data_IF_220081016217
#
_entry.id   IF_220081016217
#
_cell.length_a   1.000
_cell.length_b   1.000
_cell.length_c   1.000
_cell.angle_alpha   90.00
_cell.angle_beta   90.00
_cell.angle_gamma   90.00
#
_symmetry.space_group_name_H-M   'P 1'
#
loop_
_entity.id
_entity.type
_entity.pdbx_description
1 polymer ?
#
# COMPACT_ATOMS: atom_id res chain seq x y z
N UNK A 1 -15.95 5.80 -23.77
CA UNK A 1 -15.72 4.83 -24.87
C UNK A 1 -14.74 4.02 -25.12
N UNK A 2 -13.56 4.65 -24.84
CA UNK A 2 -12.23 3.17 -25.28
C UNK A 2 -12.28 2.43 -23.86
N UNK A 3 -12.19 2.92 -22.79
CA UNK A 3 -12.40 2.41 -21.75
C UNK A 3 -13.66 1.54 -21.73
N UNK A 4 -14.62 2.12 -21.62
CA UNK A 4 -16.00 0.88 -21.84
C UNK A 4 -15.54 0.15 -22.90
N UNK A 5 -15.39 -0.02 -23.76
CA UNK A 5 -14.98 -1.36 -24.68
C UNK A 5 -13.93 -1.90 -24.14
N UNK A 6 -12.72 -1.70 -23.79
CA UNK A 6 -11.98 -3.07 -22.87
C UNK A 6 -12.71 -3.19 -21.52
N UNK A 7 -13.34 -2.80 -20.97
CA UNK A 7 -14.08 -3.23 -19.90
C UNK A 7 -15.45 -4.05 -20.18
N UNK A 8 -16.50 -3.58 -20.98
CA UNK A 8 -17.64 -4.46 -21.15
C UNK A 8 -17.18 -5.32 -22.36
N UNK A 9 -16.30 -5.06 -23.36
CA UNK A 9 -16.45 -6.28 -24.54
C UNK A 9 -15.23 -6.84 -24.48
N UNK A 10 -14.20 -6.28 -23.67
CA UNK A 10 -13.05 -7.64 -23.36
C UNK A 10 -13.14 -8.26 -22.13
N UNK A 11 -13.95 -7.68 -21.20
CA UNK A 11 -14.17 -8.18 -19.83
C UNK A 11 -12.65 -7.92 -19.01
N UNK A 12 -11.95 -6.71 -19.52
CA UNK A 12 -10.55 -6.70 -18.85
C UNK A 12 -10.81 -6.09 -17.36
N UNK A 13 -10.06 -6.26 -16.66
CA UNK A 13 -9.96 -5.64 -15.06
C UNK A 13 -9.76 -4.56 -15.14
N UNK A 14 -9.75 -4.00 -13.67
CA UNK A 14 -9.36 -2.37 -13.51
C UNK A 14 -7.50 -2.14 -14.49
N UNK A 15 -7.54 -3.12 -13.11
CA UNK A 15 -5.55 -3.38 -13.60
C UNK A 15 -5.50 -3.21 -14.85
N UNK A 16 -5.59 -4.29 -16.00
CA UNK A 16 -5.29 -4.52 -17.44
C UNK A 16 -5.62 -3.32 -18.11
N UNK A 17 -7.06 -2.72 -17.73
CA UNK A 17 -7.39 -1.24 -18.18
C UNK A 17 -6.04 -0.52 -18.08
N UNK A 18 -5.94 -0.31 -16.99
CA UNK A 18 -4.91 1.08 -16.79
C UNK A 18 -3.29 0.27 -17.43
N UNK A 19 -2.70 -1.07 -16.86
CA UNK A 19 -2.08 -1.24 -18.21
C UNK A 19 -1.81 -0.89 -19.67
N UNK A 20 -3.00 -1.10 -20.11
CA UNK A 20 -3.50 -1.05 -21.12
C UNK A 20 -3.11 0.48 -21.76
N UNK A 21 -3.59 1.68 -20.71
CA UNK A 21 -3.66 3.09 -20.99
C UNK A 21 -1.98 3.58 -21.12
N UNK A 22 -1.14 2.90 -20.14
CA UNK A 22 0.16 3.49 -19.30
C UNK A 22 0.90 2.87 -20.77
N UNK A 23 0.06 1.28 -21.38
CA UNK A 23 1.08 1.55 -22.86
C UNK A 23 1.35 2.14 -23.57
N UNK A 24 -0.32 2.73 -23.79
CA UNK A 24 -0.16 3.61 -24.89
C UNK A 24 0.20 4.96 -24.82
N UNK A 25 0.05 5.35 -23.50
CA UNK A 25 1.12 6.87 -22.90
C UNK A 25 2.30 6.38 -23.09
N UNK A 26 3.41 5.15 -22.76
CA UNK A 26 4.56 4.86 -23.26
C UNK A 26 4.89 4.94 -24.79
N UNK A 27 4.18 4.90 -25.25
CA UNK A 27 4.16 4.08 -27.00
C UNK A 27 4.01 5.77 -27.42
N UNK A 28 2.93 6.51 -27.08
CA UNK A 28 3.12 7.75 -27.52
C UNK A 28 4.17 8.56 -27.43
N UNK A 29 4.93 8.70 -25.89
CA UNK A 29 6.23 9.12 -25.58
C UNK A 29 7.40 8.56 -26.64
N UNK A 30 7.26 7.18 -26.77
CA UNK A 30 8.83 6.56 -27.34
C UNK A 30 8.41 7.45 -28.89
N UNK A 31 7.32 7.78 -29.76
CA UNK A 31 7.08 8.75 -30.90
C UNK A 31 7.96 10.20 -30.74
N UNK A 32 7.12 10.54 -29.78
CA UNK A 32 7.65 11.63 -29.52
C UNK A 32 9.03 12.15 -28.94
N UNK A 33 10.00 11.05 -28.65
CA UNK A 33 11.38 11.23 -28.06
C UNK A 33 12.25 11.40 -29.26
N UNK A 34 13.14 12.42 -29.59
CA UNK A 34 13.68 12.58 -30.28
C UNK A 34 15.21 12.30 -29.89
N UNK A 35 15.30 11.68 -28.69
CA UNK A 35 16.88 11.22 -27.87
C UNK A 35 16.59 9.69 -28.07
N UNK A 36 17.67 9.15 -28.51
CA UNK A 36 17.24 7.53 -28.70
C UNK A 36 17.52 6.94 -27.29
N UNK A 37 18.01 7.70 -26.11
CA UNK A 37 18.25 6.99 -25.01
C UNK A 37 16.64 6.72 -24.45
N UNK A 38 15.70 8.13 -24.62
CA UNK A 38 14.48 8.13 -24.38
C UNK A 38 13.41 7.23 -24.87
N UNK A 39 13.83 7.19 -26.70
CA UNK A 39 12.99 6.24 -27.09
C UNK A 39 13.40 4.47 -26.47
N UNK A 40 14.75 4.05 -26.11
CA UNK A 40 14.78 3.01 -25.37
C UNK A 40 14.13 2.78 -24.33
N UNK A 41 14.36 4.08 -23.75
CA UNK A 41 13.67 4.00 -22.24
C UNK A 41 12.02 3.80 -21.80
N UNK A 42 11.45 3.97 -23.11
CA UNK A 42 9.87 4.45 -23.29
C UNK A 42 9.49 2.56 -23.79
N UNK A 43 10.75 1.99 -24.45
CA UNK A 43 10.20 0.91 -25.29
C UNK A 43 10.42 -0.28 -23.82
N UNK A 44 11.77 0.15 -23.24
CA UNK A 44 11.58 -0.65 -22.11
C UNK A 44 10.34 -1.10 -21.47
N UNK A 45 10.08 -0.05 -21.22
CA UNK A 45 8.42 0.03 -20.27
C UNK A 45 7.57 -0.32 -20.94
N UNK A 46 7.41 -0.19 -22.09
CA UNK A 46 6.07 -1.21 -23.07
C UNK A 46 6.40 -2.60 -22.61
N UNK A 47 7.59 -2.92 -22.53
CA UNK A 47 7.72 -4.43 -22.84
C UNK A 47 7.17 -5.00 -21.64
N UNK A 48 7.77 -4.32 -20.25
CA UNK A 48 7.65 -4.72 -18.93
C UNK A 48 6.16 -4.40 -18.61
N UNK A 49 5.31 -3.42 -19.32
CA UNK A 49 4.06 -3.71 -18.79
C UNK A 49 3.07 -5.04 -19.68
N UNK A 50 3.76 -5.47 -20.99
CA UNK A 50 3.46 -6.21 -21.65
C UNK A 50 3.64 -7.77 -20.57
N UNK A 51 4.77 -7.91 -20.43
CA UNK A 51 4.89 -9.04 -19.02
C UNK A 51 4.26 -8.91 -18.34
N UNK A 52 4.23 -7.58 -17.59
CA UNK A 52 3.17 -7.86 -16.34
C UNK A 52 1.32 -8.29 -16.76
N UNK A 53 1.06 -7.77 -17.75
CA UNK A 53 0.09 -9.08 -18.46
C UNK A 53 -0.45 -10.07 -18.94
N UNK A 54 0.69 -10.22 -18.95
CA UNK A 54 0.89 -12.12 -20.21
C UNK A 54 1.15 -12.73 -19.10
N UNK A 55 2.32 -12.24 -17.89
CA UNK A 55 3.06 -12.78 -17.17
C UNK A 55 3.14 -12.89 -15.57
N UNK A 56 2.17 -11.93 -15.05
CA UNK A 56 1.40 -11.13 -13.85
C UNK A 56 3.27 -10.97 -12.96
N UNK A 57 3.71 -10.29 -14.14
CA UNK A 57 5.42 -9.98 -13.39
C UNK A 57 5.59 -8.60 -12.82
N UNK A 58 6.27 -8.10 -11.86
CA UNK A 58 6.40 -6.51 -11.36
C UNK A 58 6.61 -5.76 -11.94
N UNK A 59 6.12 -4.49 -12.33
CA UNK A 59 6.55 -3.41 -13.11
C UNK A 59 7.41 -2.88 -12.36
N UNK A 60 8.86 -2.10 -13.07
CA UNK A 60 9.75 -1.49 -12.29
C UNK A 60 9.26 0.21 -12.16
N UNK A 61 9.42 0.64 -11.54
CA UNK A 61 8.68 2.14 -11.11
C UNK A 61 9.34 3.02 -12.08
N UNK A 62 8.67 3.72 -12.98
CA UNK A 62 9.65 4.54 -14.10
C UNK A 62 8.86 5.80 -14.15
N UNK A 63 7.77 6.18 -13.62
CA UNK A 63 7.12 7.49 -13.61
C UNK A 63 7.78 8.65 -13.45
N UNK A 64 7.48 9.67 -13.40
CA UNK A 64 8.13 10.79 -12.84
C UNK A 64 9.04 11.22 -11.33
N UNK A 65 10.03 11.72 -10.96
CA UNK A 65 9.97 11.62 -9.65
C UNK A 65 8.91 12.78 -8.97
N UNK A 66 9.25 12.25 -7.58
CA UNK A 66 8.54 13.35 -6.57
C UNK A 66 8.86 14.26 -6.45
N UNK A 67 7.87 15.68 -6.98
CA UNK A 67 7.44 16.54 -6.29
C UNK A 67 6.99 17.23 -5.09
N UNK A 68 7.57 17.68 -4.38
CA UNK A 68 6.91 18.22 -3.28
C UNK A 68 6.65 20.14 -3.35
N UNK A 69 7.40 20.73 -4.34
CA UNK A 69 7.31 22.03 -3.82
C UNK A 69 5.70 22.45 -3.68
N UNK A 70 5.91 23.38 -2.55
CA UNK A 70 4.64 23.88 -1.92
C UNK A 70 3.91 22.82 -0.94
N UNK A 71 4.77 22.22 -0.47
CA UNK A 71 4.39 21.03 0.80
C UNK A 71 5.10 21.71 1.60
N UNK A 72 4.94 21.18 2.96
CA UNK A 72 5.48 21.64 3.97
C UNK A 72 5.23 19.90 4.69
N UNK A 73 6.34 19.67 5.62
CA UNK A 73 5.87 18.57 6.41
C UNK A 73 5.36 19.07 7.58
N UNK A 74 4.00 18.30 8.01
CA UNK A 74 3.12 18.43 9.38
C UNK A 74 3.21 17.65 10.33
N UNK A 75 3.78 16.26 9.97
CA UNK A 75 3.99 15.10 10.82
C UNK A 75 5.21 14.61 10.57
N UNK A 76 5.87 14.33 11.53
CA UNK A 76 6.99 13.04 11.13
C UNK A 76 7.56 12.97 12.66
N UNK A 77 7.59 11.09 12.79
CA UNK A 77 7.73 10.13 13.59
C UNK A 77 9.42 9.58 13.16
N UNK A 78 10.23 9.47 13.74
CA UNK A 78 11.07 8.52 13.33
C UNK A 78 11.50 7.77 14.30
N UNK A 79 10.96 7.47 15.33
CA UNK A 79 10.13 6.10 16.51
C UNK A 79 11.86 6.25 17.41
N UNK A 80 13.14 7.51 17.46
CA UNK A 80 13.81 7.19 17.98
C UNK A 80 13.84 7.37 19.91
N UNK A 81 12.18 7.78 20.30
CA UNK A 81 12.30 7.45 21.86
C UNK A 81 12.31 6.02 22.74
N UNK A 82 12.19 5.73 23.66
CA UNK A 82 12.51 4.28 24.08
C UNK A 82 11.34 3.70 23.89
N UNK A 83 10.04 4.02 23.73
CA UNK A 83 8.83 3.67 23.52
C UNK A 83 8.04 4.06 22.80
N UNK A 84 6.83 3.40 22.06
CA UNK A 84 5.71 3.76 21.27
C UNK A 84 5.05 5.24 21.74
N UNK A 85 5.23 6.48 21.20
CA UNK A 85 4.93 7.24 21.79
C UNK A 85 2.81 7.24 21.56
N UNK A 86 2.21 7.01 22.51
CA UNK A 86 0.63 6.75 22.62
C UNK A 86 0.17 8.66 22.91
N UNK A 87 0.57 9.18 22.95
CA UNK A 87 0.14 10.63 22.53
C UNK A 87 -0.09 10.83 21.19
N UNK A 88 0.63 10.11 20.62
CA UNK A 88 0.63 10.16 18.73
C UNK A 88 -0.32 9.01 18.27
N UNK A 89 -0.03 7.94 18.62
CA UNK A 89 -0.44 6.66 18.09
C UNK A 89 -0.85 5.82 18.79
N UNK A 90 -2.07 5.41 18.22
CA UNK A 90 -2.73 4.29 19.47
C UNK A 90 -3.10 2.60 18.48
N UNK A 91 -2.65 1.53 19.48
CA UNK A 91 -2.70 0.54 19.15
C UNK A 91 -4.04 0.06 18.29
N UNK A 92 -4.17 -0.23 16.96
CA UNK A 92 -5.67 -1.15 16.01
C UNK A 92 -5.84 -2.23 16.10
N UNK A 93 -7.19 -2.37 16.37
CA UNK A 93 -8.00 -3.72 16.12
C UNK A 93 -7.33 -4.42 17.18
N UNK A 94 -7.13 -4.45 18.58
CA UNK A 94 -6.66 -5.29 19.79
C UNK A 94 -7.33 -6.46 19.72
N UNK A 95 -7.18 -7.20 19.86
CA UNK A 95 -8.11 -8.79 19.86
C UNK A 95 -7.86 -9.78 18.77
N UNK A 96 -9.24 -10.45 18.95
CA UNK A 96 -9.01 -11.16 17.30
C UNK A 96 -8.80 -10.67 15.98
N UNK A 97 -7.95 -11.36 15.46
CA UNK A 97 -7.69 -10.64 13.56
C UNK A 97 -7.31 -11.98 12.75
N UNK A 98 -8.36 -12.28 11.89
CA UNK A 98 -7.92 -13.98 11.07
C UNK A 98 -7.56 -14.69 11.92
N UNK A 99 -6.65 -15.65 11.32
CA UNK A 99 -6.53 -16.83 12.14
C UNK A 99 -5.30 -16.34 13.49
N UNK A 100 -5.37 -15.18 13.40
CA UNK A 100 -4.89 -14.85 15.34
C UNK A 100 -5.11 -13.84 15.81
N UNK A 101 -4.43 -12.81 16.57
CA UNK A 101 -4.71 -11.66 17.45
C UNK A 101 -3.29 -10.57 17.20
N UNK A 102 -4.29 -9.07 17.05
CA UNK A 102 -3.26 -8.05 17.26
C UNK A 102 -3.14 -7.77 18.99
N UNK A 103 -2.04 -7.67 18.87
CA UNK A 103 -1.99 -7.41 20.43
C UNK A 103 -0.79 -5.95 20.81
N UNK A 104 -0.85 -4.99 21.55
CA UNK A 104 -0.28 -3.77 21.60
C UNK A 104 1.55 -4.64 22.08
N UNK A 105 1.43 -5.89 22.78
CA UNK A 105 2.79 -5.87 23.07
C UNK A 105 3.38 -6.57 21.91
N UNK A 106 3.18 -6.47 20.70
CA UNK A 106 3.48 -6.63 19.21
C UNK A 106 3.95 -5.29 18.49
N UNK A 107 3.73 -3.73 18.82
CA UNK A 107 3.96 -2.96 18.53
C UNK A 107 5.11 -2.04 19.31
N UNK A 108 6.31 -2.17 19.00
CA UNK A 108 6.88 -1.43 19.87
C UNK A 108 8.60 -0.82 19.43
N UNK A 109 9.25 0.33 20.18
CA UNK A 109 10.19 0.07 19.76
C UNK A 109 11.43 0.15 19.94
N UNK A 110 12.37 -0.24 19.28
CA UNK A 110 14.10 -0.91 19.01
C UNK A 110 15.08 -0.36 18.52
N UNK A 111 16.04 0.11 19.10
CA UNK A 111 17.42 0.49 18.33
C UNK A 111 16.80 2.06 17.40
N UNK A 112 15.88 2.59 17.62
CA UNK A 112 15.20 4.05 17.18
C UNK A 112 14.62 3.67 15.96
N UNK A 113 13.49 2.46 15.60
CA UNK A 113 12.79 2.17 15.07
C UNK A 113 11.53 1.64 15.64
N UNK A 114 10.75 1.54 15.27
CA UNK A 114 9.16 1.03 15.33
C UNK A 114 8.77 -0.27 14.55
N UNK A 115 9.05 -1.25 15.12
CA UNK A 115 8.87 -2.92 15.53
C UNK A 115 7.89 -2.92 15.43
N UNK A 116 7.02 -3.79 14.10
CA UNK A 116 5.62 -4.63 14.19
C UNK A 116 6.09 -6.46 14.09
N UNK A 117 5.86 -7.22 15.03
CA UNK A 117 6.28 -8.60 15.44
C UNK A 117 5.13 -9.49 14.72
N UNK A 118 5.57 -10.57 14.23
CA UNK A 118 4.50 -11.53 13.95
C UNK A 118 5.50 -12.71 14.55
N UNK A 119 4.43 -13.72 15.56
CA UNK A 119 5.34 -14.44 16.15
C UNK A 119 3.59 -16.06 16.59
N UNK A 120 4.57 -17.22 17.13
CA UNK A 120 3.66 -17.96 18.24
C UNK A 120 3.62 -17.33 19.33
N UNK A 121 2.70 -17.33 20.36
CA UNK A 121 2.47 -17.35 21.17
C UNK A 121 2.19 -18.10 22.34
N UNK A 122 2.15 -18.88 23.60
CA UNK A 122 1.63 -20.10 23.81
C UNK A 122 0.87 -19.42 25.28
N UNK A 123 1.31 -18.35 25.67
CA UNK A 123 1.36 -17.74 26.90
C UNK A 123 0.83 -16.39 26.16
N UNK A 124 -0.31 -16.03 25.26
CA UNK A 124 -0.28 -14.37 24.38
C UNK A 124 -1.28 -14.36 25.44
N UNK A 125 -1.59 -12.89 25.60
CA UNK A 125 -2.39 -12.17 26.46
C UNK A 125 -3.97 -12.75 26.02
N UNK A 126 -4.15 -12.87 24.38
CA UNK A 126 -5.72 -13.88 24.25
C UNK A 126 -5.66 -15.11 23.75
N UNK A 127 -4.71 -15.79 24.16
CA UNK A 127 -4.91 -17.27 24.43
C UNK A 127 -3.77 -17.30 23.68
N UNK A 128 -3.49 -19.06 23.35
CA UNK A 128 -2.44 -19.47 22.49
C UNK A 128 -3.01 -19.09 21.25
N UNK A 129 -2.07 -18.71 20.42
CA UNK A 129 -1.80 -18.47 19.24
C UNK A 129 -1.24 -17.40 17.84
N UNK A 130 -0.87 -17.13 17.02
CA UNK A 130 -0.13 -16.23 16.20
C UNK A 130 -0.72 -14.80 16.98
N UNK A 131 0.17 -14.26 16.54
CA UNK A 131 0.42 -12.67 17.21
C UNK A 131 0.64 -11.78 16.02
N UNK A 132 0.51 -10.87 15.90
CA UNK A 132 0.92 -9.22 15.07
C UNK A 132 0.37 -8.16 15.77
N UNK A 133 0.97 -7.39 15.87
CA UNK A 133 0.34 -5.57 15.79
C UNK A 133 -0.18 -4.29 14.65
N UNK A 134 -0.97 -3.70 14.83
CA UNK A 134 -1.20 -2.64 13.96
C UNK A 134 -1.26 -1.33 14.77
N UNK A 135 -0.99 -0.11 14.22
CA UNK A 135 -1.00 0.97 14.89
C UNK A 135 -1.47 2.12 14.30
N UNK A 136 -1.90 3.19 14.78
CA UNK A 136 -2.78 4.21 13.81
C UNK A 136 -1.98 5.53 14.33
N UNK A 137 -2.56 6.31 13.52
CA UNK A 137 -2.05 7.89 14.29
C UNK A 137 -3.77 8.35 14.58
N UNK A 138 -3.49 9.38 15.77
CA UNK A 138 -4.64 9.74 16.37
C UNK A 138 -5.23 10.93 15.63
N UNK A 139 -4.55 11.41 15.00
CA UNK A 139 -4.98 12.61 14.14
C UNK A 139 -5.39 11.95 12.98
N UNK A 140 -6.45 12.22 11.92
CA UNK A 140 -6.31 12.04 11.05
C UNK A 140 -6.24 12.94 10.01
N UNK A 141 -6.22 12.73 8.81
CA UNK A 141 -5.57 13.60 7.65
C UNK A 141 -6.62 13.37 6.51
N UNK A 142 -6.49 14.73 6.11
CA UNK A 142 -7.34 14.53 4.42
C UNK A 142 -6.24 14.97 3.43
N UNK A 143 -6.07 14.74 2.17
CA UNK A 143 -5.25 14.95 1.15
C UNK A 143 -3.65 15.39 2.05
N UNK A 144 -2.71 15.13 0.79
CA UNK A 144 -1.12 15.09 0.96
C UNK A 144 0.05 14.10 0.74
N UNK A 145 0.59 14.50 1.26
CA UNK A 145 1.68 13.18 0.95
C UNK A 145 2.24 12.41 2.05
N UNK A 146 1.73 11.49 1.87
CA UNK A 146 2.34 10.11 3.06
C UNK A 146 3.41 9.13 3.00
N UNK A 147 4.52 9.48 3.50
CA UNK A 147 5.35 8.10 2.92
C UNK A 147 6.05 7.31 4.51
N UNK A 148 6.51 6.43 4.13
CA UNK A 148 6.84 5.18 5.10
C UNK A 148 8.29 4.98 4.53
N UNK A 149 8.90 4.96 5.55
CA UNK A 149 10.28 4.35 5.02
C UNK A 149 10.86 3.27 6.23
N UNK A 150 10.85 1.60 5.23
CA UNK A 150 10.45 0.50 6.24
C UNK A 150 11.45 -0.75 5.30
N UNK A 151 11.60 -1.57 6.48
CA UNK A 151 12.14 -3.43 5.75
C UNK A 151 10.84 -3.70 5.79
N UNK A 152 10.21 -4.64 4.97
CA UNK A 152 9.55 -5.64 4.96
C UNK A 152 9.38 -6.68 5.60
N UNK A 153 8.76 -7.31 6.13
CA UNK A 153 8.79 -8.90 6.84
C UNK A 153 9.00 -9.94 6.15
N UNK A 154 10.13 -10.90 6.04
CA UNK A 154 10.65 -11.94 5.08
C UNK A 154 10.15 -12.65 5.20
N UNK A 155 9.00 -13.15 5.74
CA UNK A 155 8.06 -14.23 5.92
C UNK A 155 7.07 -14.70 5.22
N UNK A 156 6.97 -15.53 4.20
CA UNK A 156 5.34 -15.94 4.09
C UNK A 156 4.26 -15.86 5.34
N UNK A 157 3.16 -15.95 4.66
CA UNK A 157 1.70 -15.45 5.45
C UNK A 157 1.91 -14.40 5.89
N UNK A 158 2.36 -13.57 6.73
CA UNK A 158 2.34 -12.65 7.29
C UNK A 158 2.86 -11.53 6.18
N UNK A 159 2.15 -10.18 6.24
CA UNK A 159 2.76 -9.31 5.04
C UNK A 159 2.60 -7.75 5.85
N UNK A 160 3.57 -6.72 5.27
CA UNK A 160 4.01 -5.49 6.16
C UNK A 160 2.78 -4.54 5.39
N UNK A 161 2.44 -3.66 5.74
CA UNK A 161 1.37 -2.88 4.87
C UNK A 161 1.81 -1.12 5.73
N UNK A 162 1.33 -0.25 4.46
CA UNK A 162 0.96 0.85 5.07
C UNK A 162 -0.29 1.49 4.24
N UNK A 163 -1.17 2.14 5.03
CA UNK A 163 -2.55 2.12 4.49
C UNK A 163 -2.91 2.96 5.16
N UNK A 164 -4.06 3.55 4.56
CA UNK A 164 -5.30 4.99 4.81
C UNK A 164 -6.52 4.23 4.87
N UNK A 165 -7.14 4.56 5.90
CA UNK A 165 -8.63 4.16 5.79
C UNK A 165 -9.57 4.98 6.34
N UNK A 166 -10.47 5.49 5.85
CA UNK A 166 -11.67 6.17 6.24
C UNK A 166 -12.51 5.11 7.65
N UNK A 167 -13.26 5.59 8.44
CA UNK A 167 -13.66 5.22 9.80
C UNK A 167 -14.75 4.12 8.83
N UNK A 168 -15.49 4.63 8.26
CA UNK A 168 -16.45 3.72 7.62
C UNK A 168 -16.49 4.05 6.22
N UNK A 169 -15.31 2.99 5.30
CA UNK A 169 -15.38 3.07 4.15
C UNK A 169 -16.96 2.12 3.47
N UNK A 170 -17.41 1.27 4.13
CA UNK A 170 -18.47 0.31 3.45
C UNK A 170 -19.62 0.96 3.74
N UNK A 171 -19.64 2.12 4.27
CA UNK A 171 -21.42 2.54 4.45
C UNK A 171 -21.28 3.85 4.23
N UNK A 172 -20.50 4.72 4.50
CA UNK A 172 -20.34 6.27 4.07
C UNK A 172 -20.56 6.51 2.28
N UNK A 173 -20.03 5.72 1.65
CA UNK A 173 -19.80 6.18 0.43
C UNK A 173 -21.24 5.22 -1.06
N UNK A 174 -21.89 4.89 -0.18
CA UNK A 174 -22.91 3.59 -0.67
C UNK A 174 -23.54 4.54 -2.25
N UNK A 175 -23.83 6.33 -2.21
CA UNK A 175 -24.12 7.36 -2.74
C UNK A 175 -23.13 7.92 -3.39
N UNK A 176 -21.70 8.26 -2.88
CA UNK A 176 -20.97 9.12 -2.78
C UNK A 176 -19.28 8.33 -3.60
N UNK A 177 -19.49 7.07 -3.72
CA UNK A 177 -18.32 6.23 -4.48
C UNK A 177 -17.30 6.56 -3.21
N UNK A 178 -16.35 6.92 -3.96
CA UNK A 178 -14.83 7.09 -2.65
C UNK A 178 -14.91 8.27 -2.41
N UNK A 179 -15.51 9.13 -2.71
CA UNK A 179 -15.52 10.61 -2.29
C UNK A 179 -16.20 10.60 -0.55
N UNK A 180 -16.75 9.79 0.14
CA UNK A 180 -17.20 9.62 1.42
C UNK A 180 -16.26 8.50 1.96
N UNK A 181 -15.51 8.50 1.41
CA UNK A 181 -13.99 7.62 2.32
C UNK A 181 -13.83 6.44 1.62
N UNK A 182 -12.24 6.52 1.57
CA UNK A 182 -11.96 4.74 0.76
C UNK A 182 -10.72 4.12 1.83
N UNK A 183 -10.43 3.40 1.32
CA UNK A 183 -9.18 2.33 1.72
C UNK A 183 -8.04 2.35 0.96
N UNK A 184 -7.16 3.16 0.90
CA UNK A 184 -5.58 3.40 0.39
C UNK A 184 -4.61 2.06 0.67
N UNK A 185 -4.14 1.56 0.29
CA UNK A 185 -3.05 0.41 0.08
C UNK A 185 -2.24 0.92 0.04
N UNK A 186 -1.17 1.97 0.36
CA UNK A 186 -0.08 3.02 -0.16
C UNK A 186 1.01 1.80 -0.41
N UNK A 187 0.58 0.83 0.23
CA UNK A 187 1.96 -0.36 -0.01
C UNK A 187 1.32 -1.73 0.54
N UNK A 188 1.25 -2.99 0.54
CA UNK A 188 1.25 -4.20 0.62
C UNK A 188 2.43 -5.15 0.50
N UNK A 189 3.23 -5.66 1.27
CA UNK A 189 4.53 -6.58 0.64
C UNK A 189 3.67 -8.11 0.78
N UNK A 190 2.26 -8.71 0.17
CA UNK A 190 2.04 -10.06 0.61
C UNK A 190 2.74 -10.79 -0.36
N UNK A 191 3.46 -10.47 -1.12
CA UNK A 191 3.71 -11.37 -2.70
C UNK A 191 5.03 -12.21 -2.27
N UNK A 192 5.00 -13.04 -0.59
CA UNK A 192 5.58 -13.89 -0.78
C UNK A 192 5.25 -15.16 -1.47
N UNK A 193 5.16 -15.36 -2.47
CA UNK A 193 5.14 -16.76 -3.18
C UNK A 193 6.39 -17.48 -3.12
N UNK A 194 6.85 -18.61 -3.05
CA UNK A 194 8.05 -19.07 -3.06
C UNK A 194 8.33 -18.77 -5.07
N UNK A 195 9.47 -18.06 -5.20
CA UNK A 195 10.44 -18.27 -6.23
C UNK A 195 10.13 -16.87 -7.54
N UNK A 196 9.08 -16.17 -7.46
CA UNK A 196 8.97 -15.53 -8.75
C UNK A 196 8.07 -13.80 -8.50
N UNK A 197 7.93 -13.64 -7.32
CA UNK A 197 7.75 -12.45 -6.69
C UNK A 197 8.16 -11.65 -5.86
N UNK A 198 9.03 -11.96 -5.06
CA UNK A 198 9.78 -11.85 -4.04
C UNK A 198 10.07 -10.52 -3.79
N UNK A 199 10.96 -9.87 -4.68
CA UNK A 199 10.76 -8.36 -4.09
C UNK A 199 9.75 -7.37 -5.28
N UNK A 200 8.70 -7.36 -4.65
CA UNK A 200 7.65 -6.44 -4.94
C UNK A 200 6.65 -6.17 -4.34
N UNK A 201 6.12 -5.12 -4.55
CA UNK A 201 4.67 -4.84 -3.31
C UNK A 201 3.20 -4.17 -4.47
N UNK A 202 1.94 -4.42 -3.59
CA UNK A 202 0.84 -3.90 -4.17
C UNK A 202 0.53 -2.61 -3.95
N UNK A 203 -0.30 -2.03 -4.88
CA UNK A 203 -0.80 -1.04 -4.16
C UNK A 203 -2.38 -1.59 -4.73
N UNK A 204 -3.63 -1.05 -3.55
CA UNK A 204 -4.51 -0.92 -4.02
C UNK A 204 -5.79 0.34 -3.29
N UNK A 205 -6.81 0.34 -3.84
CA UNK A 205 -7.78 1.29 -3.76
C UNK A 205 -8.99 0.55 -3.43
N UNK A 206 -9.86 0.55 -2.26
CA UNK A 206 -11.03 0.14 -1.78
C UNK A 206 -11.97 1.28 -1.54
N UNK A 207 -13.22 1.02 -1.87
CA UNK A 207 -14.46 1.70 -1.59
C UNK A 207 -15.69 1.24 -1.87
N UNK A 208 -17.04 1.58 -1.31
CA UNK A 208 -18.29 0.93 -2.21
C UNK A 208 -18.61 2.33 -2.68
N UNK A 209 -19.98 2.31 -3.68
CA UNK A 209 -20.85 2.69 -4.31
C UNK A 209 -20.47 3.59 -5.88
N UNK A 210 -19.01 2.64 -6.16
CA UNK A 210 -18.58 3.10 -7.52
C UNK A 210 -19.39 2.10 -8.43
N UNK A 211 -19.85 3.05 -9.77
CA UNK A 211 -20.38 2.62 -10.70
C UNK A 211 -21.71 2.42 -10.32
N UNK A 212 -22.32 3.28 -9.65
CA UNK A 212 -23.86 2.38 -9.13
C UNK A 212 -23.89 1.68 -8.22
N UNK A 213 -23.31 0.56 -7.89
CA UNK A 213 -23.25 -0.13 -7.07
C UNK A 213 -23.12 -0.42 -6.10
N UNK A 214 -24.89 -0.27 -5.65
CA UNK A 214 -25.54 -0.11 -4.15
C UNK A 214 -24.70 -1.38 -2.79
N UNK A 215 -24.33 -2.07 -3.60
CA UNK A 215 -24.30 -3.25 -2.60
C UNK A 215 -22.51 -3.47 -2.39
N UNK A 216 -21.75 -3.73 -1.68
CA UNK A 216 -20.51 -4.43 -1.49
C UNK A 216 -19.68 -3.20 -1.50
N UNK A 217 -18.23 -4.18 -1.75
CA UNK A 217 -16.99 -3.12 -1.80
C UNK A 217 -16.14 -3.66 -3.03
N UNK A 218 -16.00 -2.56 -3.43
CA UNK A 218 -15.19 -2.50 -5.04
C UNK A 218 -14.15 -2.17 -4.79
N UNK A 219 -12.66 -2.83 -5.22
CA UNK A 219 -11.53 -3.03 -5.04
C UNK A 219 -11.01 -2.82 -6.87
N UNK A 220 -9.54 -1.95 -6.53
CA UNK A 220 -9.09 -1.52 -7.71
C UNK A 220 -7.28 -2.59 -7.03
N UNK A 221 -7.08 -3.27 -7.54
CA UNK A 221 -5.68 -3.36 -7.81
C UNK A 221 -4.69 -2.91 -8.60
N UNK A 222 -3.92 -1.87 -8.34
CA UNK A 222 -3.22 -0.86 -9.01
C UNK A 222 -2.23 -1.11 -9.95
N UNK A 223 -1.65 -2.72 -9.83
CA UNK A 223 -0.63 -3.45 -9.76
C UNK A 223 0.35 -4.17 -8.62
N UNK A 224 1.37 -4.73 -9.22
CA UNK A 224 2.42 -5.31 -8.79
C UNK A 224 4.05 -4.46 -9.09
N UNK A 225 4.54 -4.11 -8.10
CA UNK A 225 5.87 -3.33 -8.46
C UNK A 225 7.06 -3.77 -7.99
N UNK A 226 8.23 -3.86 -8.55
CA UNK A 226 9.30 -3.92 -8.07
C UNK A 226 9.91 -3.28 -7.25
N UNK A 227 10.53 -3.92 -5.81
CA UNK A 227 11.27 -3.08 -5.07
C UNK A 227 12.53 -3.39 -4.87
N UNK A 228 13.77 -2.40 -4.38
CA UNK A 228 15.10 -3.24 -4.42
C UNK A 228 15.20 -4.06 -2.73
N UNK A 229 15.40 -5.15 -2.93
CA UNK A 229 15.62 -6.05 -1.73
C UNK A 229 14.64 -5.38 -0.72
N UNK A 230 13.27 -5.29 -0.91
CA UNK A 230 12.38 -4.98 0.53
C UNK A 230 12.16 -5.50 1.42
N UNK A 231 12.72 -7.00 2.48
CA UNK A 231 13.33 -7.39 3.47
C UNK A 231 14.47 -7.46 3.68
N UNK A 232 15.67 -6.45 3.26
CA UNK A 232 16.63 -6.94 4.07
C UNK A 232 17.03 -4.60 3.86
N UNK A 233 16.52 -4.20 2.91
CA UNK A 233 16.94 -2.75 2.65
C UNK A 233 15.67 -1.98 2.96
N UNK A 234 15.92 -0.75 3.79
CA UNK A 234 14.86 0.42 3.75
C UNK A 234 14.56 1.22 2.59
N UNK A 235 13.40 0.91 1.97
CA UNK A 235 12.44 1.54 1.29
C UNK A 235 11.56 2.33 1.89
N UNK A 236 11.47 3.70 0.84
CA UNK A 236 10.51 4.62 0.77
C UNK A 236 9.25 4.27 -0.13
N UNK A 237 7.69 4.25 0.49
CA UNK A 237 6.61 4.12 0.23
C UNK A 237 6.18 5.05 0.72
N UNK A 238 4.86 5.70 -0.65
CA UNK A 238 4.81 7.15 -0.84
C UNK A 238 2.89 7.28 -1.32
N UNK A 239 2.23 7.97 -1.08
CA UNK A 239 0.99 8.52 -1.79
C UNK A 239 0.96 9.71 -1.57
N UNK A 240 0.58 10.79 -2.47
CA UNK A 240 0.07 11.60 -2.79
C UNK A 240 -1.61 11.61 -2.90
N UNK A 241 -2.50 12.18 -2.45
CA UNK A 241 -3.46 12.33 -2.33
C UNK A 241 -4.01 13.87 -2.62
N UNK A 242 -4.33 13.96 -3.45
CA UNK A 242 -4.75 15.75 -4.08
C UNK A 242 -5.98 15.50 -4.20
N UNK A 243 -6.80 16.79 -4.85
CA UNK A 243 -7.75 17.10 -4.91
C UNK A 243 -8.66 16.26 -6.14
N UNK A 244 -7.65 15.78 -6.93
CA UNK A 244 -7.96 14.93 -8.20
C UNK A 244 -7.66 13.27 -8.18
N UNK A 245 -6.71 13.16 -7.92
CA UNK A 245 -6.01 11.73 -8.34
C UNK A 245 -5.07 11.37 -7.22
N UNK A 246 -5.24 9.66 -7.21
CA UNK A 246 -4.09 9.21 -5.93
C UNK A 246 -2.84 9.38 -6.90
N UNK A 247 -1.41 9.20 -6.45
CA UNK A 247 -0.63 9.14 -7.43
C UNK A 247 0.31 8.02 -6.14
N UNK A 248 1.23 7.02 -6.53
CA UNK A 248 1.73 6.34 -6.15
C UNK A 248 3.25 6.47 -5.96
N UNK A 249 4.06 6.19 -4.91
CA UNK A 249 5.69 6.51 -5.13
C UNK A 249 6.27 5.25 -4.60
N UNK A 250 7.37 4.75 -4.77
CA UNK A 250 8.65 3.87 -4.50
C UNK A 250 9.89 4.46 -4.67
N UNK A 251 10.24 4.63 -3.88
CA UNK A 251 11.77 5.26 -3.53
C UNK A 251 11.85 6.80 -4.47
N UNK A 252 10.49 7.44 -4.62
CA UNK A 252 10.70 9.08 -4.84
C UNK A 252 9.71 8.71 -6.19
N UNK A 253 9.61 7.71 -6.73
CA UNK A 253 9.57 7.72 -7.97
C UNK A 253 8.64 7.08 -8.36
N UNK A 254 7.47 7.93 -8.97
CA UNK A 254 6.13 7.19 -9.26
C UNK A 254 5.72 6.12 -10.03
N UNK A 255 4.54 5.14 -9.49
CA UNK A 255 4.39 3.61 -9.99
C UNK A 255 3.48 3.99 -10.50
N UNK A 256 2.12 4.05 -10.08
CA UNK A 256 0.94 4.56 -10.54
C UNK A 256 0.06 5.68 -9.78
N UNK A 257 -0.70 6.21 -10.89
CA UNK A 257 -1.67 6.94 -9.99
C UNK A 257 -3.24 6.38 -10.57
N UNK A 258 -4.39 7.31 -9.78
CA UNK A 258 -5.74 6.38 -10.24
C UNK A 258 -6.83 7.26 -9.43
N UNK A 259 -7.70 7.18 -10.14
CA UNK A 259 -9.13 8.45 -9.96
C UNK A 259 -10.08 7.41 -9.31
N UNK A 260 -10.13 5.82 -8.81
CA UNK A 260 -10.86 5.01 -8.64
C UNK A 260 -12.03 5.11 -7.53
N UNK A 261 -12.99 5.12 -7.73
CA UNK A 261 -14.29 5.55 -6.70
C UNK A 261 -15.14 6.39 -7.02
N UNK A 262 -15.02 6.54 -8.52
CA UNK A 262 -15.68 7.93 -8.79
C UNK A 262 -14.99 9.27 -8.24
N UNK A 263 -14.14 8.93 -7.89
CA UNK A 263 -13.64 10.62 -7.39
C UNK A 263 -12.79 10.00 -5.82
N UNK A 264 -11.95 11.00 -5.69
CA UNK A 264 -10.67 11.08 -4.70
C UNK A 264 -11.75 11.13 -3.53
N UNK A 265 -11.26 10.55 -1.92
CA UNK A 265 -11.63 10.53 -1.13
C UNK A 265 -11.64 12.64 -0.96
N UNK A 266 -12.34 13.03 0.60
CA UNK A 266 -12.81 14.49 0.97
C UNK A 266 -13.13 14.27 1.92
N UNK A 267 -12.48 13.35 2.85
CA UNK A 267 -13.24 12.90 4.50
C UNK A 267 -11.32 12.82 5.31
N UNK A 268 -11.21 13.59 6.39
CA UNK A 268 -9.75 12.86 7.00
C UNK A 268 -9.79 11.26 7.50
N UNK A 269 -9.37 10.65 7.10
CA UNK A 269 -8.85 9.30 7.59
C UNK A 269 -7.70 8.73 8.01
N UNK A 270 -7.80 7.78 8.55
CA UNK A 270 -6.96 7.05 10.07
C UNK A 270 -5.61 6.52 9.11
N UNK A 271 -4.69 7.08 9.41
CA UNK A 271 -3.36 6.59 8.72
C UNK A 271 -2.56 5.78 9.70
N UNK A 272 -2.03 4.08 8.86
CA UNK A 272 -2.15 2.58 9.57
C UNK A 272 -0.97 2.06 9.26
N UNK A 273 0.24 1.58 9.97
CA UNK A 273 1.18 0.75 9.83
C UNK A 273 0.83 -0.21 10.24
N UNK A 274 0.43 -1.34 9.91
CA UNK A 274 0.41 -3.18 10.27
C UNK A 274 1.47 -4.33 9.53
N UNK A 275 1.67 -5.10 10.50
CA UNK A 275 1.96 -6.47 10.13
C UNK A 275 0.55 -6.94 10.12
N UNK A 276 0.31 -7.25 8.90
CA UNK A 276 -1.17 -8.39 8.66
C UNK A 276 -1.06 -9.90 8.87
N UNK A 277 -1.53 -10.71 9.33
CA UNK A 277 -2.38 -12.03 9.52
C UNK A 277 -2.90 -12.70 8.71
N UNK A 278 -2.45 -14.03 8.03
CA UNK A 278 -3.44 -13.81 7.21
C UNK A 278 -4.57 -14.89 7.74
N UNK A 279 -5.27 -16.07 6.56
CA UNK A 279 -6.34 -16.46 7.39
C UNK A 279 -6.27 -17.99 7.72
N UNK A 280 -7.03 -18.14 8.51
CA UNK A 280 -7.26 -19.69 8.78
C UNK A 280 -6.21 -20.80 7.75
N UNK A 281 -5.53 -21.76 8.20
CA UNK A 281 -4.56 -22.47 7.74
C UNK A 281 -3.36 -22.42 6.98
N UNK A 282 -3.16 -20.75 6.86
CA UNK A 282 -2.02 -20.60 5.98
C UNK A 282 -0.90 -20.37 6.71
N UNK A 283 -0.54 -20.84 8.04
CA UNK A 283 0.42 -20.50 8.91
C UNK A 283 0.43 -22.25 9.68
N UNK A 284 -0.24 -22.88 9.09
CA UNK A 284 -0.13 -24.38 9.55
C UNK A 284 1.24 -25.16 9.78
N UNK A 285 1.71 -24.36 8.29
CA UNK A 285 3.27 -25.28 8.37
C UNK A 285 4.31 -24.80 8.83
N UNK A 286 4.30 -23.40 9.52
CA UNK A 286 5.16 -22.96 10.21
C UNK A 286 5.62 -23.77 11.26
N UNK A 287 7.58 -23.51 12.12
CA UNK A 287 7.55 -23.70 13.36
C UNK A 287 6.55 -22.90 14.73
N UNK A 288 6.24 -23.45 15.35
CA UNK A 288 5.50 -23.10 16.33
C UNK A 288 6.46 -22.15 17.30
N UNK A 289 7.54 -22.82 17.44
CA UNK A 289 8.53 -23.15 18.45
C UNK A 289 9.35 -21.68 17.88
N UNK A 290 9.94 -21.28 17.05
CA UNK A 290 10.72 -20.71 16.48
C UNK A 290 10.26 -19.53 15.44
N UNK A 291 9.26 -19.81 14.72
CA UNK A 291 8.57 -18.43 13.82
C UNK A 291 8.48 -17.61 14.39
N UNK A 292 9.12 -16.35 13.61
CA UNK A 292 9.52 -14.95 14.39
C UNK A 292 9.16 -14.56 12.47
N UNK A 293 8.73 -13.23 12.63
CA UNK A 293 8.98 -12.17 11.64
C UNK A 293 8.66 -10.70 11.84
N UNK A 294 9.31 -9.88 11.21
CA UNK A 294 9.07 -8.62 11.75
C UNK A 294 9.32 -7.43 10.92
N UNK A 295 8.14 -6.34 10.27
CA UNK A 295 8.11 -5.68 9.78
C UNK A 295 9.34 -4.30 11.21
N UNK A 296 10.32 -3.45 10.24
CA UNK A 296 10.95 -2.85 10.56
C UNK A 296 10.89 -1.26 9.76
N UNK A 297 10.20 -0.02 10.93
CA UNK A 297 9.84 1.14 10.38
C UNK A 297 11.34 2.01 10.89
N UNK A 298 11.62 2.57 9.51
CA UNK A 298 12.32 3.86 10.23
C UNK A 298 11.98 5.20 10.72
N UNK A 299 10.63 5.48 10.06
CA UNK A 299 10.34 6.43 9.98
C UNK A 299 8.86 6.90 9.40
N UNK A 300 7.89 7.85 9.79
CA UNK A 300 6.46 8.12 9.13
C UNK A 300 6.71 9.43 9.11
N UNK A 301 6.20 10.18 7.76
CA UNK A 301 5.95 11.40 7.46
C UNK A 301 4.90 11.86 6.46
N UNK A 302 4.62 12.81 6.83
CA UNK A 302 3.11 13.75 6.08
C UNK A 302 3.88 15.05 5.81
N UNK A 303 3.02 14.97 4.52
CA UNK A 303 3.29 16.53 4.22
C UNK A 303 1.83 16.92 3.52
N UNK A 304 1.92 17.99 3.98
CA UNK A 304 0.37 18.91 2.90
C UNK A 304 0.82 20.39 2.20
N UNK A 305 -0.34 20.44 2.01
CA UNK A 305 -0.11 22.06 1.19
C UNK A 305 0.46 23.37 1.67
N UNK A 306 1.24 24.04 1.13
CA UNK A 306 1.07 25.55 2.05
C UNK A 306 0.14 26.19 1.10
N UNK A 307 -1.02 26.34 2.52
CA UNK A 307 -2.27 27.32 2.00
C UNK A 307 -1.97 29.09 2.06
#
# INVERSE_FOLDING_TARGET
>A
MFLDFLKNVLGLSVREIWAVERFFEYLGKMFTSFSFKGFVSSLMVAVEMVLMLVFGLPTTPAGPELDLTGYQEVFCDEFDGETLNLDVWAHRGVGARRCGYNAESQAFVRDGNLVIRGEYLKDGEFGEGWYTGAIKLIEQYEQGYFEIRCICNDSPGYWSAFWIQANSPYTASISQGGIGGAELDIFESGCHSEGKSHNSVTHAIHCAGVDGVQEGFQSANLGKFYVDEPYTKYNTYGLKWTEDEYIFYINGVETVRSTFGNGVSRVPEDVIVSLEIPDEGELDGFDKETFQTEMIVDYVKIYQEIT
#
